data_IF_938725173101
#
_entry.id   IF_938725173101
#
_cell.length_a   1.000
_cell.length_b   1.000
_cell.length_c   1.000
_cell.angle_alpha   90.00
_cell.angle_beta   90.00
_cell.angle_gamma   90.00
#
_symmetry.space_group_name_H-M   'P 1'
#
loop_
_entity.id
_entity.type
_entity.pdbx_description
1 polymer ?
#
# COMPACT_ATOMS: atom_id res chain seq x y z
N UNK A 1 -9.32 -11.14 12.82
CA UNK A 1 -9.09 -11.81 11.26
C UNK A 1 -8.01 -10.87 10.46
N UNK A 2 -7.42 -12.12 10.20
CA UNK A 2 -6.35 -11.74 9.67
C UNK A 2 -5.00 -12.23 8.64
N UNK A 3 -4.87 -11.57 7.46
CA UNK A 3 -3.77 -12.06 6.49
C UNK A 3 -3.18 -11.04 5.60
N UNK A 4 -2.62 -11.48 4.62
CA UNK A 4 -1.78 -10.95 3.67
C UNK A 4 -2.53 -10.66 2.24
N UNK A 5 -2.54 -9.21 1.97
CA UNK A 5 -3.06 -8.63 0.75
C UNK A 5 -2.08 -7.87 -0.11
N UNK A 6 -2.22 -8.47 -1.35
CA UNK A 6 -1.13 -8.51 -2.21
C UNK A 6 -2.43 -7.25 -3.41
N UNK A 7 -1.32 -6.03 -3.81
CA UNK A 7 -2.67 -5.41 -4.93
C UNK A 7 -1.31 -5.37 -5.47
N UNK A 8 -1.79 -5.53 -7.37
CA UNK A 8 -1.06 -5.50 -8.53
C UNK A 8 -1.93 -4.70 -9.77
N UNK A 9 -1.17 -3.43 -9.95
CA UNK A 9 -1.79 -2.91 -10.96
C UNK A 9 -1.30 -3.36 -12.25
N UNK A 10 -2.50 -3.79 -13.18
CA UNK A 10 -1.85 -4.63 -14.30
C UNK A 10 -0.38 -3.93 -15.06
N UNK A 11 -0.47 -4.72 -15.84
CA UNK A 11 1.07 -4.26 -16.60
C UNK A 11 0.93 -3.00 -17.93
N UNK A 12 1.70 -2.70 -18.86
CA UNK A 12 1.89 -1.90 -19.86
C UNK A 12 0.96 -2.40 -20.54
N UNK A 13 -0.50 -2.20 -20.94
CA UNK A 13 -1.53 -2.48 -21.92
C UNK A 13 -1.50 -1.24 -22.89
N UNK A 14 -2.49 -1.73 -24.11
CA UNK A 14 -2.67 -0.74 -25.36
C UNK A 14 -3.29 0.37 -24.65
N UNK A 15 -3.01 1.19 -25.96
CA UNK A 15 -3.91 2.55 -26.05
C UNK A 15 -5.85 2.64 -26.10
N UNK A 16 -6.40 3.03 -25.43
CA UNK A 16 -7.37 3.34 -25.35
C UNK A 16 -8.08 3.88 -26.24
N UNK A 17 -8.56 3.52 -27.24
CA UNK A 17 -9.38 4.17 -28.98
C UNK A 17 -10.38 4.59 -28.76
N UNK A 18 -10.92 5.40 -28.92
CA UNK A 18 -12.62 6.04 -29.04
C UNK A 18 -13.51 4.68 -29.33
N UNK A 19 -13.00 3.80 -30.81
CA UNK A 19 -14.33 3.34 -31.03
C UNK A 19 -13.67 1.28 -30.83
N UNK A 20 -12.90 1.23 -29.89
CA UNK A 20 -12.46 0.00 -29.57
C UNK A 20 -13.15 -0.20 -27.59
N UNK A 21 -13.40 -1.33 -27.56
CA UNK A 21 -14.31 -1.40 -26.08
C UNK A 21 -13.06 -2.01 -25.30
N UNK A 22 -12.85 -0.99 -23.95
CA UNK A 22 -11.69 -1.17 -22.87
C UNK A 22 -11.51 -2.44 -22.39
N UNK A 23 -12.77 -3.58 -22.33
CA UNK A 23 -12.70 -4.42 -21.76
C UNK A 23 -11.84 -5.41 -22.39
N UNK A 24 -11.28 -5.73 -23.60
CA UNK A 24 -10.53 -6.35 -24.32
C UNK A 24 -9.24 -5.73 -24.34
N UNK A 25 -8.79 -4.70 -24.12
CA UNK A 25 -7.55 -3.92 -24.15
C UNK A 25 -6.41 -4.85 -23.95
N UNK A 26 -5.76 -5.50 -24.64
CA UNK A 26 -4.41 -6.52 -23.92
C UNK A 26 -3.45 -5.29 -23.35
N UNK A 27 -2.44 -6.39 -22.56
CA UNK A 27 -1.29 -6.41 -22.39
C UNK A 27 -0.36 -5.92 -24.08
N UNK A 28 0.61 -5.29 -24.36
CA UNK A 28 1.53 -4.93 -24.70
C UNK A 28 2.42 -6.04 -24.58
N UNK A 29 3.51 -6.38 -26.05
CA UNK A 29 4.64 -7.29 -25.77
C UNK A 29 5.49 -6.63 -24.68
N UNK A 30 5.94 -5.49 -25.02
CA UNK A 30 6.75 -4.94 -23.58
C UNK A 30 6.08 -4.63 -22.27
N UNK A 31 4.79 -5.05 -22.44
CA UNK A 31 3.96 -5.26 -20.81
C UNK A 31 4.49 -6.22 -20.80
N UNK A 32 3.99 -7.75 -21.35
CA UNK A 32 4.37 -8.99 -21.36
C UNK A 32 6.12 -9.01 -20.43
N UNK A 33 6.89 -8.25 -21.51
CA UNK A 33 8.45 -8.75 -21.09
C UNK A 33 8.24 -8.06 -20.06
N UNK A 34 8.23 -6.52 -19.88
CA UNK A 34 8.33 -6.23 -18.17
C UNK A 34 7.55 -6.86 -17.21
N UNK A 35 6.51 -7.72 -16.86
CA UNK A 35 6.17 -8.14 -15.96
C UNK A 35 7.13 -9.83 -16.04
N UNK A 36 7.24 -10.55 -17.00
CA UNK A 36 8.00 -11.58 -17.28
C UNK A 36 9.33 -11.11 -16.34
N UNK A 37 9.75 -10.42 -17.06
CA UNK A 37 11.34 -9.98 -16.09
C UNK A 37 11.33 -9.79 -14.56
N UNK A 38 10.03 -8.80 -14.53
CA UNK A 38 9.96 -8.73 -12.82
C UNK A 38 9.68 -9.73 -12.24
N UNK A 39 8.52 -10.15 -12.31
CA UNK A 39 7.91 -11.23 -11.39
C UNK A 39 8.50 -12.71 -10.70
N UNK A 40 9.91 -13.03 -11.39
CA UNK A 40 10.50 -14.27 -10.52
C UNK A 40 11.48 -13.77 -9.74
N UNK A 41 11.57 -12.31 -9.64
CA UNK A 41 12.16 -11.57 -8.09
C UNK A 41 11.67 -11.41 -7.18
N UNK A 42 10.16 -11.37 -7.60
CA UNK A 42 9.15 -10.92 -6.58
C UNK A 42 8.43 -11.96 -5.66
N UNK A 43 7.78 -13.36 -6.89
CA UNK A 43 7.10 -14.48 -6.80
C UNK A 43 7.25 -14.97 -5.24
N UNK A 44 8.91 -15.32 -5.16
CA UNK A 44 9.01 -16.24 -3.41
C UNK A 44 8.39 -15.26 -2.59
N UNK A 45 8.52 -14.06 -2.37
CA UNK A 45 7.78 -13.17 -1.48
C UNK A 45 6.16 -13.16 -1.70
N UNK A 46 5.32 -13.51 -2.27
CA UNK A 46 4.49 -13.76 -2.47
C UNK A 46 3.46 -14.58 -2.01
N UNK A 47 4.70 -16.34 -2.02
CA UNK A 47 4.11 -16.70 -1.80
C UNK A 47 5.00 -18.03 -0.13
N UNK A 48 5.64 -16.96 0.17
CA UNK A 48 6.24 -17.14 1.77
C UNK A 48 5.71 -17.40 2.95
N UNK A 49 4.24 -17.19 2.65
CA UNK A 49 3.57 -17.84 4.07
C UNK A 49 1.96 -18.65 3.90
N UNK A 50 2.63 -19.21 2.36
CA UNK A 50 1.22 -20.09 1.92
C UNK A 50 0.38 -19.97 1.09
N UNK A 51 -0.39 -20.78 0.72
CA UNK A 51 -1.48 -20.97 -0.68
C UNK A 51 -1.95 -19.07 -0.96
N UNK A 52 -1.25 -19.04 -1.99
CA UNK A 52 -1.63 -18.04 -2.73
C UNK A 52 -2.58 -17.90 -3.22
N UNK A 53 -3.26 -17.05 -3.08
CA UNK A 53 -5.16 -16.92 -4.09
C UNK A 53 -4.90 -15.87 -5.07
N UNK A 54 -5.69 -15.87 -6.13
CA UNK A 54 -5.34 -14.75 -7.16
C UNK A 54 -6.64 -14.31 -7.76
N UNK A 55 -7.20 -13.33 -7.16
CA UNK A 55 -8.63 -12.56 -8.09
C UNK A 55 -8.10 -11.48 -8.82
N UNK A 56 -8.97 -11.31 -10.19
CA UNK A 56 -8.68 -10.64 -11.17
C UNK A 56 -9.40 -9.39 -11.32
N UNK A 57 -9.43 -8.61 -12.16
CA UNK A 57 -10.81 -7.59 -12.72
C UNK A 57 -10.96 -8.88 -13.97
N UNK A 58 -12.47 -9.03 -14.61
CA UNK A 58 -12.60 -9.09 -15.54
C UNK A 58 -12.07 -9.00 -16.99
N UNK A 59 -11.46 -7.37 -16.76
CA UNK A 59 -10.82 -6.97 -17.97
C UNK A 59 -9.48 -7.88 -18.26
N UNK A 60 -9.32 -7.90 -19.93
CA UNK A 60 -8.45 -8.29 -21.03
C UNK A 60 -6.79 -8.29 -19.82
N UNK A 61 -6.46 -6.96 -20.07
CA UNK A 61 -5.09 -6.37 -19.36
C UNK A 61 -4.86 -6.72 -17.84
N UNK A 62 -5.85 -7.19 -17.09
CA UNK A 62 -5.73 -7.73 -15.86
C UNK A 62 -5.60 -9.47 -15.71
N UNK A 63 -6.41 -9.74 -16.25
CA UNK A 63 -6.38 -11.09 -16.39
C UNK A 63 -4.55 -12.03 -17.35
N UNK A 64 -4.59 -11.12 -18.70
CA UNK A 64 -3.05 -11.67 -18.62
C UNK A 64 -2.18 -10.92 -17.89
N UNK A 65 -2.29 -10.24 -16.93
CA UNK A 65 -1.19 -9.38 -15.62
C UNK A 65 -1.30 -10.96 -14.97
N UNK A 66 -2.49 -11.44 -14.43
CA UNK A 66 -2.97 -12.45 -13.38
C UNK A 66 -2.29 -13.85 -13.68
N UNK A 67 -2.24 -14.52 -15.40
CA UNK A 67 -1.91 -15.00 -15.81
C UNK A 67 -0.14 -14.99 -15.66
N UNK A 68 0.32 -14.26 -15.77
CA UNK A 68 2.07 -14.44 -16.01
C UNK A 68 2.40 -14.19 -13.91
N UNK A 69 1.24 -13.59 -13.30
CA UNK A 69 1.43 -13.99 -11.92
C UNK A 69 1.30 -15.30 -11.54
N UNK A 70 0.41 -15.70 -12.11
CA UNK A 70 0.14 -17.48 -11.84
C UNK A 70 1.37 -18.06 -11.97
N UNK A 71 1.76 -18.33 -13.52
CA UNK A 71 2.84 -18.69 -13.97
C UNK A 71 3.92 -18.59 -13.15
N UNK A 72 4.31 -17.26 -12.52
CA UNK A 72 5.59 -17.25 -11.96
C UNK A 72 5.45 -17.61 -10.22
N UNK A 73 4.37 -17.77 -9.45
CA UNK A 73 4.07 -18.32 -8.02
C UNK A 73 3.73 -19.68 -8.36
N UNK A 74 3.27 -20.17 -9.73
CA UNK A 74 2.94 -21.94 -9.60
C UNK A 74 1.46 -21.95 -9.18
N UNK A 75 0.29 -20.99 -9.11
CA UNK A 75 -0.96 -20.77 -8.45
C UNK A 75 -1.26 -21.71 -10.02
N UNK A 76 -2.65 -22.11 -9.77
CA UNK A 76 -3.48 -23.17 -10.57
C UNK A 76 -4.63 -22.39 -10.68
N UNK A 77 -5.36 -21.77 -10.01
CA UNK A 77 -6.65 -20.99 -9.86
C UNK A 77 -6.58 -19.25 -9.96
N UNK A 78 -7.08 -19.16 -10.90
CA UNK A 78 -7.41 -17.40 -11.17
C UNK A 78 -9.32 -17.23 -11.17
N UNK A 79 -9.43 -16.42 -10.30
CA UNK A 79 -10.72 -16.33 -9.62
C UNK A 79 -11.40 -14.55 -10.53
N UNK A 80 -11.93 -14.08 -11.21
CA UNK A 80 -12.58 -13.37 -12.01
C UNK A 80 -13.49 -12.24 -10.89
N UNK A 81 -13.59 -11.17 -10.28
CA UNK A 81 -13.96 -10.65 -9.71
C UNK A 81 -14.90 -9.17 -10.44
N UNK A 82 -15.67 -8.70 -9.95
CA UNK A 82 -16.05 -7.59 -10.96
C UNK A 82 -16.25 -6.47 -10.21
N UNK A 83 -16.11 -6.35 -8.59
CA UNK A 83 -15.80 -4.75 -7.56
C UNK A 83 -13.93 -4.86 -8.11
N UNK A 84 -13.13 -5.68 -8.65
CA UNK A 84 -12.08 -4.86 -9.28
C UNK A 84 -11.90 -4.16 -10.91
N UNK A 85 -13.14 -4.71 -11.34
CA UNK A 85 -12.73 -3.82 -12.66
C UNK A 85 -14.04 -2.76 -12.15
N UNK A 86 -14.59 -2.11 -11.18
CA UNK A 86 -16.09 -1.44 -10.70
C UNK A 86 -15.12 -0.30 -9.80
N UNK A 87 -14.19 -0.97 -9.12
CA UNK A 87 -13.87 -0.26 -8.10
C UNK A 87 -14.62 -0.46 -6.41
N UNK A 88 -15.57 -1.11 -6.49
CA UNK A 88 -16.64 -1.01 -6.03
C UNK A 88 -15.80 -1.76 -4.16
N UNK A 89 -15.35 -0.80 -3.58
CA UNK A 89 -14.22 -1.19 -2.34
C UNK A 89 -15.72 -1.96 -1.14
N UNK A 90 -16.82 -1.77 -1.18
CA UNK A 90 -17.65 -2.32 0.11
C UNK A 90 -17.74 -4.27 -0.32
N UNK A 91 -17.94 -4.72 -1.76
CA UNK A 91 -18.23 -5.59 -2.35
C UNK A 91 -16.55 -6.32 -1.82
N UNK A 92 -15.45 -5.75 -2.49
CA UNK A 92 -14.51 -6.23 -1.72
C UNK A 92 -14.01 -6.67 -0.45
N UNK A 93 -14.69 -6.19 0.52
CA UNK A 93 -14.61 -6.15 1.65
C UNK A 93 -15.29 -6.96 2.25
N UNK A 94 -16.69 -6.91 1.78
CA UNK A 94 -17.85 -8.59 1.91
C UNK A 94 -17.01 -9.85 1.65
N UNK A 95 -16.62 -9.73 0.39
CA UNK A 95 -15.66 -10.94 0.00
C UNK A 95 -14.48 -11.11 0.68
N UNK A 96 -13.76 -10.33 1.29
CA UNK A 96 -12.65 -10.32 2.08
C UNK A 96 -13.24 -11.30 3.03
N UNK A 97 -14.41 -10.79 4.22
CA UNK A 97 -14.43 -11.80 5.43
C UNK A 97 -15.15 -12.60 5.25
N UNK A 98 -15.29 -13.62 4.07
CA UNK A 98 -14.98 -14.43 3.52
C UNK A 98 -14.54 -15.43 3.42
N UNK A 99 -13.10 -15.26 3.32
CA UNK A 99 -12.23 -15.62 3.70
C UNK A 99 -11.59 -16.19 4.74
N UNK A 100 -10.74 -16.72 4.53
CA UNK A 100 -9.95 -18.26 6.10
C UNK A 100 -9.24 -17.13 6.55
N UNK A 101 -8.83 -17.03 7.75
CA UNK A 101 -7.86 -16.60 8.82
C UNK A 101 -6.71 -16.49 8.29
N UNK A 102 -6.18 -15.72 8.21
CA UNK A 102 -4.48 -16.33 7.21
C UNK A 102 -4.68 -16.17 6.21
N UNK A 103 -5.21 -15.72 5.49
CA UNK A 103 -5.86 -15.41 4.00
C UNK A 103 -4.26 -14.97 3.52
N UNK A 104 -3.81 -15.68 2.43
CA UNK A 104 -2.70 -14.53 1.31
C UNK A 104 -3.50 -14.56 -0.16
N UNK A 105 -3.73 -13.62 -0.77
CA UNK A 105 -4.57 -13.05 -1.26
C UNK A 105 -4.09 -11.68 -2.23
N UNK A 106 -3.95 -12.44 -3.68
CA UNK A 106 -3.27 -11.15 -4.86
C UNK A 106 -4.66 -10.50 -5.30
N UNK A 107 -5.05 -9.34 -5.41
CA UNK A 107 -5.67 -8.25 -6.19
C UNK A 107 -5.08 -8.12 -7.39
N UNK A 108 -5.45 -8.49 -8.95
CA UNK A 108 -5.29 -8.06 -10.36
C UNK A 108 -5.96 -6.53 -10.29
N UNK A 109 -5.49 -5.31 -10.57
CA UNK A 109 -6.87 -4.26 -10.89
C UNK A 109 -6.30 -3.38 -11.46
N UNK A 110 -6.84 -2.21 -11.53
CA UNK A 110 -6.62 -1.07 -12.38
C UNK A 110 -6.73 0.21 -11.41
N UNK A 111 -6.20 1.43 -11.81
CA UNK A 111 -6.06 3.00 -11.43
C UNK A 111 -6.91 3.63 -11.99
N UNK A 112 -7.83 4.38 -11.42
CA UNK A 112 -7.62 5.05 -9.93
C UNK A 112 -7.86 4.20 -8.70
N UNK A 113 -8.62 3.30 -8.76
CA UNK A 113 -9.34 2.15 -7.73
C UNK A 113 -8.47 1.67 -6.93
N UNK A 114 -6.90 1.30 -7.15
CA UNK A 114 -6.16 0.86 -6.36
C UNK A 114 -5.62 2.26 -5.24
N UNK A 115 -5.15 3.22 -5.68
CA UNK A 115 -4.97 4.49 -4.93
C UNK A 115 -6.08 5.00 -3.83
N UNK A 116 -7.17 4.53 -4.74
CA UNK A 116 -8.38 4.59 -3.66
C UNK A 116 -8.32 3.56 -2.47
N UNK A 117 -8.16 2.57 -2.60
CA UNK A 117 -8.59 1.31 -1.60
C UNK A 117 -7.17 1.37 -0.60
N UNK A 118 -6.32 1.89 -0.99
CA UNK A 118 -5.14 1.88 0.06
C UNK A 118 -5.77 3.32 0.77
N UNK A 119 -6.39 4.12 0.81
CA UNK A 119 -6.90 5.42 1.10
C UNK A 119 -7.72 4.24 2.15
N UNK A 120 -8.27 3.26 1.70
CA UNK A 120 -9.40 2.85 2.89
C UNK A 120 -8.54 1.76 3.83
N UNK A 121 -7.61 1.56 3.32
CA UNK A 121 -6.90 0.41 3.96
C UNK A 121 -5.96 0.48 4.67
N UNK A 122 -5.00 2.06 4.88
CA UNK A 122 -4.19 2.15 5.41
C UNK A 122 -4.36 3.65 5.75
N UNK A 123 -4.82 4.68 5.18
CA UNK A 123 -5.20 5.87 5.55
C UNK A 123 -4.65 6.79 4.67
N UNK A 124 -4.01 6.34 3.34
CA UNK A 124 -2.99 6.68 2.34
C UNK A 124 -3.34 6.33 0.97
N UNK A 125 -3.74 7.30 0.31
CA UNK A 125 -3.81 6.74 -1.06
C UNK A 125 -2.17 6.35 -1.78
N UNK A 126 -1.77 5.96 -1.98
CA UNK A 126 -0.28 5.06 -2.62
C UNK A 126 -0.79 5.08 -4.30
N UNK A 127 -0.11 5.77 -5.66
CA UNK A 127 -0.16 5.52 -6.86
C UNK A 127 0.54 4.46 -6.84
N UNK A 128 0.08 3.66 -7.70
CA UNK A 128 0.56 2.56 -8.45
C UNK A 128 1.00 2.61 -9.92
N UNK A 129 2.19 2.64 -10.07
CA UNK A 129 2.41 2.56 -11.59
C UNK A 129 2.44 1.20 -12.16
N UNK A 130 2.33 0.89 -13.77
CA UNK A 130 1.76 0.04 -14.46
C UNK A 130 2.67 -1.05 -13.82
N UNK A 131 2.37 -2.20 -13.46
CA UNK A 131 3.21 -3.21 -12.78
C UNK A 131 3.01 -3.64 -11.30
N UNK A 132 3.03 -2.46 -11.12
CA UNK A 132 3.52 -2.25 -9.57
C UNK A 132 2.79 -3.23 -8.54
N UNK A 133 3.67 -4.07 -7.57
CA UNK A 133 3.03 -4.33 -6.57
C UNK A 133 3.48 -3.91 -5.60
N UNK A 134 1.88 -3.86 -4.41
CA UNK A 134 1.70 -3.35 -3.06
C UNK A 134 1.64 -4.71 -2.30
N UNK A 135 2.36 -5.11 -1.05
CA UNK A 135 2.02 -6.00 -0.22
C UNK A 135 2.03 -5.64 0.85
N UNK A 136 0.69 -6.04 1.80
CA UNK A 136 0.13 -5.40 3.04
C UNK A 136 -0.29 -6.83 3.90
N UNK A 137 -0.25 -6.50 5.34
CA UNK A 137 -0.45 -7.00 6.03
C UNK A 137 -1.77 -6.58 6.82
N UNK A 138 -2.82 -7.82 6.71
CA UNK A 138 -3.81 -6.71 6.96
C UNK A 138 -4.57 -7.54 8.72
N UNK A 139 -5.29 -6.78 9.50
CA UNK A 139 -6.35 -6.97 10.03
C UNK A 139 -7.61 -6.59 10.43
N UNK A 140 -8.95 -7.28 9.86
CA UNK A 140 -10.16 -6.56 10.12
C UNK A 140 -10.62 -6.24 11.20
N UNK A 141 -9.96 -6.49 12.46
CA UNK A 141 -10.41 -5.67 14.03
C UNK A 141 -9.72 -4.71 13.97
N UNK A 142 -8.86 -4.20 13.26
CA UNK A 142 -7.87 -2.84 13.56
C UNK A 142 -7.95 -1.74 12.91
N UNK A 143 -8.34 -0.39 12.68
CA UNK A 143 -8.06 0.72 12.49
C UNK A 143 -6.78 1.46 12.27
N UNK A 144 -6.15 1.90 11.42
CA UNK A 144 -6.27 1.24 10.06
C UNK A 144 -6.22 -0.38 9.74
N UNK A 145 -7.24 -1.04 8.86
CA UNK A 145 -7.29 -2.31 9.14
C UNK A 145 -5.74 -3.37 8.58
N UNK A 146 -5.31 -2.10 7.72
CA UNK A 146 -4.07 -2.96 7.04
C UNK A 146 -2.81 -2.15 7.23
N UNK A 147 -1.21 -2.67 6.97
CA UNK A 147 0.17 -1.96 7.26
C UNK A 147 0.76 -2.51 5.91
N UNK A 148 1.14 -1.40 5.12
CA UNK A 148 2.11 -1.47 3.88
C UNK A 148 3.36 -2.04 4.15
N UNK A 149 3.76 -3.53 3.71
CA UNK A 149 4.79 -3.66 4.06
C UNK A 149 6.03 -3.44 2.97
N UNK A 150 5.64 -3.13 1.62
CA UNK A 150 6.87 -2.75 0.61
C UNK A 150 5.50 -2.79 -0.66
N UNK A 151 6.23 -1.94 -1.32
CA UNK A 151 5.89 -1.38 -2.67
C UNK A 151 6.91 -1.59 -3.64
N UNK A 152 6.88 -2.44 -4.96
CA UNK A 152 7.87 -2.75 -5.66
C UNK A 152 7.22 -2.07 -7.16
N UNK A 153 7.84 -1.48 -8.18
CA UNK A 153 7.62 -1.59 -9.73
C UNK A 153 8.57 -2.41 -10.41
N UNK A 154 8.21 -2.67 -11.83
CA UNK A 154 9.20 -3.47 -12.61
C UNK A 154 10.04 -2.31 -12.99
N UNK A 155 11.36 -2.79 -13.03
CA UNK A 155 12.34 -2.09 -13.08
C UNK A 155 13.03 -1.51 -11.45
N UNK A 156 12.53 -2.16 -10.71
CA UNK A 156 13.32 -1.49 -9.46
C UNK A 156 13.39 -3.40 -9.13
N UNK A 157 14.57 -3.69 -8.72
CA UNK A 157 14.83 -5.07 -7.88
C UNK A 157 14.36 -5.23 -6.94
N UNK A 158 13.97 -6.51 -5.89
CA UNK A 158 13.92 -6.43 -4.54
C UNK A 158 15.35 -6.58 -3.93
N UNK A 159 16.19 -7.20 -5.00
CA UNK A 159 17.75 -7.51 -4.45
C UNK A 159 18.29 -6.08 -4.27
N UNK A 160 18.12 -5.38 -4.92
CA UNK A 160 18.47 -4.15 -4.73
C UNK A 160 18.20 -3.59 -3.17
N UNK A 161 16.61 -3.39 -2.97
CA UNK A 161 16.23 -2.90 -2.26
C UNK A 161 16.79 -3.27 -0.29
N UNK A 162 17.10 -4.62 -0.23
CA UNK A 162 17.28 -5.53 0.50
C UNK A 162 18.91 -5.17 0.40
N UNK A 163 19.75 -5.19 -0.69
CA UNK A 163 20.91 -4.88 -0.47
C UNK A 163 21.41 -3.24 -0.71
N UNK A 164 20.66 -2.31 -0.65
CA UNK A 164 20.87 -0.84 -0.15
C UNK A 164 20.03 -0.59 1.23
N UNK A 165 19.59 -1.57 2.03
CA UNK A 165 19.12 -1.78 3.34
C UNK A 165 20.38 -1.91 4.24
N UNK A 166 21.02 -3.06 3.53
CA UNK A 166 21.74 -3.97 3.92
C UNK A 166 22.91 -3.44 4.02
N UNK A 167 23.30 -2.84 2.97
CA UNK A 167 24.33 -1.60 3.17
C UNK A 167 24.70 -0.39 3.85
N UNK A 168 23.36 0.32 3.72
CA UNK A 168 22.82 1.31 4.74
C UNK A 168 23.29 0.80 6.70
N UNK A 169 22.34 -0.44 6.67
CA UNK A 169 22.98 -1.00 7.90
C UNK A 169 24.69 -1.73 8.18
N UNK A 170 24.85 -1.66 7.64
CA UNK A 170 26.44 -2.15 7.64
C UNK A 170 27.39 -0.90 7.72
N UNK A 171 27.08 0.32 7.11
CA UNK A 171 27.37 1.64 7.14
C UNK A 171 27.54 2.65 8.33
N UNK A 172 26.25 2.13 9.42
CA UNK A 172 25.88 2.85 10.57
C UNK A 172 26.96 1.74 11.55
N UNK A 173 27.00 0.72 11.30
CA UNK A 173 28.14 -0.43 12.35
C UNK A 173 29.36 0.12 12.29
N UNK A 174 30.22 1.13 11.24
CA UNK A 174 31.67 2.13 10.65
C UNK A 174 31.34 3.39 11.35
N UNK A 175 30.48 3.93 12.28
CA UNK A 175 30.44 5.29 13.09
C UNK A 175 29.99 4.85 14.40
N UNK A 176 31.32 4.54 14.92
CA UNK A 176 31.29 4.80 16.60
C UNK A 176 32.10 6.34 16.23
N UNK A 177 31.89 7.33 16.82
CA UNK A 177 32.58 8.14 17.30
C UNK A 177 32.20 9.43 16.54
N UNK A 178 31.71 10.09 17.31
CA UNK A 178 31.00 11.76 17.37
C UNK A 178 29.86 12.28 17.34
N UNK A 179 29.30 13.17 18.39
CA UNK A 179 27.81 13.12 17.90
C UNK A 179 27.86 14.72 17.47
N UNK A 180 26.71 15.07 16.31
CA UNK A 180 26.81 16.04 16.01
C UNK A 180 25.12 15.71 15.17
N UNK A 181 24.35 15.82 15.74
CA UNK A 181 23.18 15.51 15.27
C UNK A 181 22.79 16.67 15.14
N UNK A 182 22.45 16.79 13.60
CA UNK A 182 21.81 17.64 12.25
C UNK A 182 21.13 15.74 11.74
N UNK A 183 20.03 15.99 11.78
CA UNK A 183 18.99 14.96 10.83
C UNK A 183 19.37 15.66 9.49
N UNK A 184 19.84 14.65 8.74
CA UNK A 184 20.04 14.58 7.39
C UNK A 184 18.73 14.21 6.83
N UNK A 185 17.91 14.88 7.01
CA UNK A 185 16.73 15.14 5.64
C UNK A 185 16.44 15.65 4.98
N UNK A 186 17.29 15.54 3.92
CA UNK A 186 17.35 16.43 2.44
C UNK A 186 16.03 17.08 2.16
N UNK A 187 15.93 18.34 1.91
CA UNK A 187 14.45 19.15 1.96
C UNK A 187 13.64 18.62 1.14
N UNK A 188 14.28 17.83 -0.30
CA UNK A 188 13.99 17.14 -1.53
C UNK A 188 13.21 15.83 -1.99
N UNK A 189 12.67 15.29 -0.92
CA UNK A 189 12.80 13.73 -1.10
C UNK A 189 11.18 13.85 -0.85
N UNK A 190 10.67 13.28 -2.03
CA UNK A 190 9.51 13.11 -2.31
C UNK A 190 8.54 12.51 -1.28
N UNK A 191 9.24 11.79 -0.23
CA UNK A 191 8.32 11.39 0.86
C UNK A 191 8.33 13.00 2.50
N UNK A 192 9.43 13.73 2.20
CA UNK A 192 9.71 14.49 3.01
C UNK A 192 8.23 15.82 2.33
N UNK A 193 7.80 15.76 1.58
CA UNK A 193 6.90 16.46 0.76
C UNK A 193 5.50 15.88 1.10
N UNK A 194 5.34 14.47 1.17
CA UNK A 194 4.11 14.05 1.68
C UNK A 194 3.87 14.01 2.61
N UNK A 195 5.16 14.06 4.16
CA UNK A 195 4.86 13.89 5.21
C UNK A 195 4.54 15.63 5.66
N UNK A 196 5.17 16.45 4.81
CA UNK A 196 5.03 17.74 4.96
C UNK A 196 3.14 18.39 4.82
N UNK A 197 2.88 18.03 3.50
CA UNK A 197 0.80 17.96 3.13
C UNK A 197 0.42 17.06 4.53
N UNK A 198 0.74 16.12 4.99
CA UNK A 198 -0.38 15.30 5.73
C UNK A 198 0.17 15.90 7.37
N UNK A 199 0.98 16.48 7.76
CA UNK A 199 0.79 17.67 8.46
C UNK A 199 0.36 18.77 8.78
N UNK A 200 0.10 19.68 7.39
CA UNK A 200 -0.76 20.58 7.40
C UNK A 200 -2.07 20.14 6.81
N UNK A 201 -2.34 18.94 6.83
CA UNK A 201 -3.81 18.70 6.89
C UNK A 201 -4.49 18.31 8.41
N UNK A 202 -3.67 17.56 9.11
CA UNK A 202 -3.58 17.59 10.24
C UNK A 202 -4.35 18.89 10.60
N UNK A 203 -3.06 20.14 10.94
CA UNK A 203 -3.38 21.17 11.62
C UNK A 203 -4.60 21.51 11.18
N UNK A 204 -5.23 21.71 9.65
CA UNK A 204 -6.25 21.91 9.29
C UNK A 204 -7.10 21.33 10.04
N UNK A 205 -7.41 19.96 10.08
CA UNK A 205 -8.94 19.54 10.81
C UNK A 205 -8.39 19.12 12.39
N UNK A 206 -7.61 19.90 12.64
CA UNK A 206 -7.53 20.15 14.48
C UNK A 206 -8.26 21.21 14.81
N UNK A 207 -7.91 22.73 13.66
CA UNK A 207 -8.27 23.85 13.73
C UNK A 207 -9.86 23.77 13.33
N UNK A 208 -10.27 23.21 12.43
CA UNK A 208 -11.81 22.80 12.57
C UNK A 208 -12.23 21.97 13.58
N UNK A 209 -11.68 21.20 14.39
CA UNK A 209 -12.00 20.46 15.53
C UNK A 209 -12.51 21.27 16.81
N UNK A 210 -11.60 22.32 16.82
CA UNK A 210 -11.23 23.04 18.01
C UNK A 210 -12.56 24.32 17.83
N UNK A 211 -12.81 24.89 16.61
CA UNK A 211 -13.88 25.71 16.24
C UNK A 211 -15.66 25.34 16.60
N UNK A 212 -15.64 23.67 16.14
CA UNK A 212 -16.71 22.80 16.90
C UNK A 212 -16.60 21.47 16.99
N UNK A 213 -16.24 20.74 18.49
CA UNK A 213 -15.47 19.92 18.71
C UNK A 213 -16.97 19.07 19.12
N UNK A 214 -17.77 19.32 19.07
CA UNK A 214 -19.57 18.19 19.29
C UNK A 214 -19.98 17.75 17.80
N UNK A 215 -19.16 18.59 16.97
CA UNK A 215 -19.30 18.05 14.96
C UNK A 215 -18.83 16.61 14.90
N UNK A 216 -19.66 15.95 15.02
CA UNK A 216 -18.93 14.53 14.55
C UNK A 216 -17.97 14.12 13.53
N UNK A 217 -18.16 15.44 12.34
CA UNK A 217 -17.57 15.05 11.10
C UNK A 217 -15.79 15.95 11.95
N UNK A 218 -16.17 16.46 12.08
CA UNK A 218 -14.51 17.36 12.55
C UNK A 218 -13.68 16.30 13.48
N UNK A 219 -14.20 15.48 14.16
CA UNK A 219 -13.76 14.84 15.04
C UNK A 219 -13.01 13.52 13.93
N UNK A 220 -13.94 13.24 13.36
CA UNK A 220 -13.71 11.88 12.53
C UNK A 220 -12.57 12.71 11.62
N UNK A 221 -12.78 13.79 10.84
CA UNK A 221 -11.70 13.93 9.60
C UNK A 221 -10.23 14.43 10.00
N UNK A 222 -10.23 14.55 11.68
CA UNK A 222 -8.98 14.55 12.41
C UNK A 222 -8.00 13.69 13.05
N UNK A 223 -9.23 12.80 13.03
CA UNK A 223 -8.99 11.08 13.79
C UNK A 223 -8.41 10.61 12.10
N UNK A 224 -8.93 10.72 10.91
CA UNK A 224 -8.59 10.08 9.79
C UNK A 224 -7.03 11.23 9.32
N UNK A 225 -6.83 12.49 9.49
CA UNK A 225 -5.62 12.93 9.04
C UNK A 225 -4.37 12.14 9.94
N UNK A 226 -4.59 11.76 11.56
CA UNK A 226 -3.58 11.45 12.38
C UNK A 226 -3.08 9.98 11.80
N UNK A 227 -4.40 9.24 11.47
CA UNK A 227 -4.08 8.06 11.01
C UNK A 227 -3.59 7.73 9.82
N UNK A 228 -3.63 8.20 8.86
CA UNK A 228 -2.81 8.51 7.79
C UNK A 228 -0.85 8.81 7.87
N UNK A 229 -0.91 9.99 9.01
CA UNK A 229 0.58 10.18 9.31
C UNK A 229 1.05 9.03 9.83
N UNK A 230 0.26 8.53 10.82
CA UNK A 230 0.53 6.86 11.45
C UNK A 230 1.30 6.49 10.93
N UNK A 231 0.46 5.83 9.60
CA UNK A 231 0.69 4.85 8.04
C UNK A 231 1.76 5.42 7.44
N UNK A 232 1.82 6.08 7.47
CA UNK A 232 3.26 6.84 6.16
C UNK A 232 4.61 6.68 7.43
N UNK A 233 4.59 7.33 8.54
CA UNK A 233 5.55 6.58 9.77
C UNK A 233 5.97 5.29 9.82
N UNK A 234 5.27 4.41 9.72
CA UNK A 234 5.23 3.24 9.65
C UNK A 234 5.75 2.56 8.38
N UNK A 235 5.60 3.20 7.40
CA UNK A 235 5.54 2.93 6.07
C UNK A 235 7.14 3.35 5.85
N UNK A 236 7.52 3.92 6.73
CA UNK A 236 9.08 4.50 6.19
C UNK A 236 9.93 4.08 7.37
N UNK A 237 9.45 3.34 8.57
CA UNK A 237 10.15 2.66 9.56
C UNK A 237 11.10 1.68 9.12
N UNK A 238 10.79 0.94 8.12
CA UNK A 238 11.75 -0.05 7.25
C UNK A 238 13.51 0.96 6.72
N UNK A 239 13.01 1.81 6.61
CA UNK A 239 13.86 3.06 5.47
C UNK A 239 14.95 4.13 6.23
N UNK A 240 14.42 3.91 7.19
CA UNK A 240 14.88 5.18 8.60
C UNK A 240 15.27 4.46 9.97
N UNK A 241 15.89 5.36 10.93
CA UNK A 241 16.70 5.08 12.21
C UNK A 241 15.07 4.39 12.65
N UNK A 242 15.07 3.35 13.27
CA UNK A 242 13.52 2.09 13.23
C UNK A 242 13.33 3.00 14.58
N UNK A 243 14.07 3.52 16.20
CA UNK A 243 14.04 4.40 16.94
C UNK A 243 12.85 5.43 16.82
N UNK A 244 13.29 6.56 16.23
CA UNK A 244 12.65 7.38 16.10
C UNK A 244 11.32 7.60 15.22
N UNK A 245 11.42 6.65 14.24
CA UNK A 245 9.72 6.73 13.98
C UNK A 245 9.11 5.73 14.51
N UNK A 246 9.18 4.68 15.52
CA UNK A 246 8.92 3.81 16.78
C UNK A 246 8.32 5.34 17.25
N UNK A 247 8.88 6.15 18.17
CA UNK A 247 8.91 6.59 18.80
C UNK A 247 7.48 7.88 18.32
N UNK A 248 7.57 8.56 17.07
CA UNK A 248 6.74 9.28 16.95
C UNK A 248 5.47 8.17 16.52
N UNK A 249 5.91 7.10 16.13
CA UNK A 249 4.40 6.57 15.80
C UNK A 249 3.60 6.44 17.10
N UNK A 250 4.33 6.11 18.51
CA UNK A 250 3.69 5.70 19.36
C UNK A 250 3.22 7.51 19.98
N UNK A 251 3.82 8.01 20.38
CA UNK A 251 2.64 9.71 20.74
C UNK A 251 1.71 9.86 19.10
N UNK A 252 2.34 9.98 17.93
CA UNK A 252 1.05 10.04 17.70
C UNK A 252 -0.25 8.53 17.89
N UNK A 253 -0.24 7.68 18.22
CA UNK A 253 -1.05 6.73 18.82
C UNK A 253 -2.08 7.22 19.83
N UNK A 254 -0.96 7.79 20.84
CA UNK A 254 -1.90 8.22 22.02
C UNK A 254 -2.31 9.59 21.69
N UNK A 255 -1.83 10.00 21.07
CA UNK A 255 -2.58 11.47 20.37
C UNK A 255 -3.95 11.06 19.81
N UNK A 256 -3.82 10.21 18.99
CA UNK A 256 -5.40 9.67 18.30
C UNK A 256 -6.01 8.60 19.25
N UNK A 257 -5.61 8.21 20.34
CA UNK A 257 -6.27 7.17 21.46
C UNK A 257 -7.09 8.39 22.37
N UNK A 258 -6.68 9.52 22.63
CA UNK A 258 -7.23 10.42 23.10
C UNK A 258 -8.83 11.42 22.32
N UNK A 259 -8.58 11.15 20.69
CA UNK A 259 -9.90 11.74 20.32
C UNK A 259 -10.46 10.33 19.60
N UNK A 260 -10.41 9.00 20.51
CA UNK A 260 -10.92 7.69 20.34
C UNK A 260 -12.06 7.50 21.31
N UNK A 261 -12.28 8.64 22.38
CA UNK A 261 -13.26 8.17 22.92
C UNK A 261 -14.85 9.27 22.73
N UNK A 262 -13.99 10.24 21.60
CA UNK A 262 -15.66 10.73 21.46
C UNK A 262 -16.39 10.10 20.46
N UNK A 263 -15.95 8.97 20.35
CA UNK A 263 -17.55 7.97 19.86
C UNK A 263 -18.43 7.28 20.32
N UNK A 264 -18.53 7.69 21.31
CA UNK A 264 -19.51 7.34 22.72
C UNK A 264 -20.38 8.55 23.26
N UNK A 265 -20.37 9.94 22.51
CA UNK A 265 -21.35 10.95 22.64
C UNK A 265 -21.86 11.27 21.57
#
# INVERSE_FOLDING_TARGET
>A
MGGQLILIRHGIAEERTPEGDDFYRKLTEAGVEEMTAFLPDIAPLLTEDGNLKIWTSPLLRARETAELVAEATAVEEIQPQEFLATGDFVAFMEALKQEDEGFNLALVGHEPYMSSWTKELIGAAIPFKKGAVAFFTVDLTEDPIGNLEWLLAPGESAKRKHEAAAAKMRAVDKHEGTADCSPCVGEDTLYASIIKDQLAGIQLAYAAYQQDPVEPESAHALRVAIRQLRALLNFNKANGEEKYYREAGEDWREIATTFGYLREL
#
